data_IF_917210539245
#
_entry.id   IF_917210539245
#
_cell.length_a   1.000
_cell.length_b   1.000
_cell.length_c   1.000
_cell.angle_alpha   90.00
_cell.angle_beta   90.00
_cell.angle_gamma   90.00
#
_symmetry.space_group_name_H-M   'P 1'
#
loop_
_entity.id
_entity.type
_entity.pdbx_description
1 polymer ?
#
# COMPACT_ATOMS: atom_id res chain seq x y z
N UNK A 1 2.99 26.18 -26.31
CA UNK A 1 3.48 25.73 -24.88
C UNK A 1 3.24 26.70 -24.05
N UNK A 2 3.63 28.11 -24.04
CA UNK A 2 3.39 29.02 -22.73
C UNK A 2 1.81 29.48 -22.51
N UNK A 3 0.98 29.01 -23.61
CA UNK A 3 -0.41 28.91 -23.48
C UNK A 3 -0.81 28.14 -22.14
N UNK A 4 -0.58 26.73 -22.74
CA UNK A 4 -0.87 25.65 -22.08
C UNK A 4 -0.43 25.44 -20.57
N UNK A 5 0.96 25.65 -20.56
CA UNK A 5 1.60 25.96 -18.97
C UNK A 5 1.07 27.28 -18.25
N UNK A 6 0.40 27.87 -18.51
CA UNK A 6 -0.69 28.70 -17.91
C UNK A 6 -1.64 28.47 -17.66
N UNK A 7 -2.31 27.87 -18.67
CA UNK A 7 -3.69 27.11 -18.29
C UNK A 7 -3.53 26.06 -17.05
N UNK A 8 -2.12 25.30 -16.48
CA UNK A 8 -2.27 24.22 -16.04
C UNK A 8 -2.01 25.16 -14.39
N UNK A 9 -1.18 25.96 -15.13
CA UNK A 9 -0.74 26.58 -13.22
C UNK A 9 -2.67 27.36 -13.07
N UNK A 10 -3.39 27.99 -14.00
CA UNK A 10 -4.62 28.28 -13.26
C UNK A 10 -5.45 27.43 -12.97
N UNK A 11 -5.35 26.31 -13.40
CA UNK A 11 -5.65 24.80 -12.91
C UNK A 11 -5.55 24.60 -11.32
N UNK A 12 -4.11 24.51 -11.11
CA UNK A 12 -3.59 23.72 -9.74
C UNK A 12 -3.50 25.06 -8.53
N UNK A 13 -3.98 26.18 -9.17
CA UNK A 13 -3.88 27.44 -8.03
C UNK A 13 -5.14 27.73 -7.34
N UNK A 14 -6.42 26.93 -8.38
CA UNK A 14 -7.67 27.06 -8.01
C UNK A 14 -8.90 26.61 -7.24
N UNK A 15 -8.81 26.73 -5.63
CA UNK A 15 -9.47 25.78 -5.35
C UNK A 15 -10.53 25.35 -5.98
N UNK A 16 -11.68 26.15 -6.30
CA UNK A 16 -12.94 25.93 -7.02
C UNK A 16 -13.08 25.06 -8.15
N UNK A 17 -11.62 25.05 -8.89
CA UNK A 17 -11.37 24.13 -10.11
C UNK A 17 -11.31 22.71 -9.61
N UNK A 18 -9.93 22.80 -8.55
CA UNK A 18 -9.73 21.29 -8.48
C UNK A 18 -10.88 20.63 -7.43
N UNK A 19 -11.89 21.35 -6.78
CA UNK A 19 -13.31 20.97 -6.07
C UNK A 19 -14.31 20.16 -7.09
N UNK A 20 -14.55 21.12 -8.76
CA UNK A 20 -15.08 20.80 -9.29
C UNK A 20 -14.51 19.71 -10.26
N UNK A 21 -13.08 19.41 -10.15
CA UNK A 21 -12.34 18.16 -11.10
C UNK A 21 -12.60 16.49 -10.16
N UNK A 22 -12.29 17.23 -8.82
CA UNK A 22 -12.93 16.14 -7.96
C UNK A 22 -14.04 15.46 -7.78
N UNK A 23 -15.58 16.18 -8.07
CA UNK A 23 -16.72 16.07 -7.69
C UNK A 23 -17.01 15.37 -9.48
N UNK A 24 -17.07 15.96 -10.25
CA UNK A 24 -17.29 16.10 -11.76
C UNK A 24 -16.43 15.09 -12.71
N UNK A 25 -14.99 15.00 -12.11
CA UNK A 25 -14.59 13.82 -12.84
C UNK A 25 -15.28 12.50 -13.00
N UNK A 26 -15.47 12.45 -14.25
CA UNK A 26 -15.85 10.72 -15.16
C UNK A 26 -14.81 10.30 -14.30
N UNK A 27 -15.32 8.91 -13.81
CA UNK A 27 -14.46 7.48 -13.65
C UNK A 27 -13.36 7.08 -14.50
N UNK A 28 -14.01 6.74 -15.80
CA UNK A 28 -13.07 6.71 -16.89
C UNK A 28 -11.83 7.34 -17.28
N UNK A 29 -11.89 8.77 -16.90
CA UNK A 29 -11.34 9.70 -16.87
C UNK A 29 -10.41 10.21 -15.53
N UNK A 30 -10.50 9.35 -14.53
CA UNK A 30 -9.83 9.75 -13.07
C UNK A 30 -8.29 9.72 -13.24
N UNK A 31 -7.83 8.48 -14.22
CA UNK A 31 -6.29 8.30 -14.40
C UNK A 31 -5.57 9.33 -14.91
N UNK A 32 -6.42 9.62 -16.35
CA UNK A 32 -5.72 10.76 -16.97
C UNK A 32 -5.57 12.32 -16.27
N UNK A 33 -6.31 12.26 -15.72
CA UNK A 33 -6.99 13.89 -15.16
C UNK A 33 -5.50 13.37 -14.48
N UNK A 34 -5.92 12.83 -13.10
CA UNK A 34 -5.02 12.17 -11.93
C UNK A 34 -3.10 12.52 -12.04
N UNK A 35 -2.98 12.59 -13.65
CA UNK A 35 -1.44 12.20 -13.98
C UNK A 35 -1.37 13.53 -14.37
N UNK A 36 -2.44 14.05 -15.38
CA UNK A 36 -2.07 15.46 -15.97
C UNK A 36 -2.10 16.25 -14.62
N UNK A 37 -2.71 16.73 -13.60
CA UNK A 37 -2.83 17.02 -12.25
C UNK A 37 -1.29 16.68 -11.65
N UNK A 38 -1.63 15.89 -11.62
CA UNK A 38 0.00 15.62 -10.52
C UNK A 38 1.50 16.07 -11.18
N UNK A 39 1.59 15.87 -12.49
CA UNK A 39 2.31 16.55 -13.39
C UNK A 39 2.32 18.33 -12.87
N UNK A 40 1.57 18.59 -13.73
CA UNK A 40 1.21 20.08 -13.05
C UNK A 40 1.26 20.63 -11.98
N UNK A 41 1.25 20.08 -10.66
CA UNK A 41 1.29 20.86 -9.66
C UNK A 41 2.60 20.28 -9.06
N UNK A 42 3.21 19.52 -9.21
CA UNK A 42 4.84 19.23 -8.97
C UNK A 42 5.67 20.38 -9.84
N UNK A 43 5.35 20.26 -10.72
CA UNK A 43 6.25 20.91 -11.97
C UNK A 43 5.84 22.82 -12.08
N UNK A 44 4.44 23.09 -10.83
CA UNK A 44 4.44 24.01 -11.02
C UNK A 44 5.09 24.59 -8.87
N UNK A 45 5.12 23.83 -8.07
CA UNK A 45 5.20 23.88 -6.95
C UNK A 45 4.09 24.27 -6.23
N UNK A 46 2.60 23.51 -6.37
CA UNK A 46 1.23 23.72 -6.00
C UNK A 46 1.32 22.05 -5.59
N UNK A 47 1.89 21.54 -5.52
CA UNK A 47 1.67 20.04 -5.26
C UNK A 47 1.06 19.71 -3.72
N UNK A 48 1.46 20.25 -2.50
CA UNK A 48 1.06 20.43 -1.56
C UNK A 48 -0.60 20.91 -1.43
N UNK A 49 -0.54 22.58 -2.05
CA UNK A 49 -2.53 22.96 -2.04
C UNK A 49 -2.78 22.06 -2.71
N UNK A 50 -3.12 21.36 -3.68
CA UNK A 50 -3.57 20.48 -4.91
C UNK A 50 -3.91 18.88 -3.71
N UNK A 51 -3.24 18.72 -2.85
CA UNK A 51 -3.16 17.45 -2.50
C UNK A 51 -4.04 17.64 -1.29
N UNK A 52 -3.86 18.36 -0.76
CA UNK A 52 -4.75 19.11 0.83
C UNK A 52 -6.18 19.38 0.23
N UNK A 53 -6.07 20.45 -0.84
CA UNK A 53 -7.61 20.56 -1.55
C UNK A 53 -8.47 19.38 -1.94
N UNK A 54 -7.60 18.56 -2.39
CA UNK A 54 -8.59 17.03 -2.96
C UNK A 54 -8.53 15.98 -1.75
N UNK A 55 -7.90 16.41 -0.77
CA UNK A 55 -7.88 15.29 1.00
C UNK A 55 -9.21 15.84 1.73
N UNK A 56 -8.63 17.43 1.91
CA UNK A 56 -10.32 18.21 2.79
C UNK A 56 -11.53 17.76 1.72
N UNK A 57 -11.48 17.71 0.43
CA UNK A 57 -12.95 17.19 -0.28
C UNK A 57 -13.07 16.27 0.25
N UNK A 58 -12.47 15.51 0.37
CA UNK A 58 -12.67 13.54 0.39
C UNK A 58 -13.55 13.05 1.96
N UNK A 59 -12.24 14.09 2.70
CA UNK A 59 -13.05 14.35 4.08
C UNK A 59 -14.36 15.09 4.55
N UNK A 60 -14.46 15.88 3.26
CA UNK A 60 -16.17 16.59 3.43
C UNK A 60 -17.17 15.75 3.00
N UNK A 61 -16.44 14.81 2.02
CA UNK A 61 -17.50 13.42 1.59
C UNK A 61 -18.03 12.77 2.36
N UNK A 62 -17.11 12.41 3.08
CA UNK A 62 -17.27 11.18 4.24
C UNK A 62 -17.26 11.09 5.57
N UNK A 63 -17.34 12.89 5.85
CA UNK A 63 -17.84 13.36 7.12
C UNK A 63 -18.42 12.39 8.35
N UNK A 64 -19.05 11.62 7.96
CA UNK A 64 -20.15 10.55 9.03
C UNK A 64 -19.44 9.39 8.95
N UNK A 65 -18.20 9.10 8.48
CA UNK A 65 -17.66 7.92 8.32
C UNK A 65 -16.22 8.12 7.49
N UNK A 66 -15.00 8.40 8.67
CA UNK A 66 -13.96 8.17 8.76
C UNK A 66 -13.01 7.10 8.27
N UNK A 67 -13.44 5.91 8.27
CA UNK A 67 -13.33 4.65 7.63
C UNK A 67 -13.40 4.68 6.29
N UNK A 68 -14.39 5.19 5.73
CA UNK A 68 -14.02 5.36 4.07
C UNK A 68 -13.21 6.02 3.77
N UNK A 69 -12.69 7.41 4.09
CA UNK A 69 -11.63 7.76 3.64
C UNK A 69 -10.64 7.30 3.23
N UNK A 70 -9.86 7.32 1.40
CA UNK A 70 -9.09 7.02 1.31
C UNK A 70 -9.46 5.34 0.29
N UNK A 71 -10.60 4.61 0.86
CA UNK A 71 -10.60 3.09 0.58
C UNK A 71 -11.50 3.18 -0.71
N UNK A 72 -12.10 4.14 -1.41
CA UNK A 72 -12.77 4.27 -2.22
C UNK A 72 -11.99 4.45 -3.74
N UNK A 73 -12.65 4.77 -4.82
CA UNK A 73 -12.22 5.32 -6.15
C UNK A 73 -12.31 6.51 -6.36
N UNK A 74 -11.41 7.37 -6.10
CA UNK A 74 -11.73 9.35 -6.44
C UNK A 74 -10.79 9.62 -7.05
N UNK A 75 -10.65 10.60 -7.27
CA UNK A 75 -9.92 11.43 -8.09
C UNK A 75 -8.60 11.79 -7.21
N UNK A 76 -8.48 11.86 -5.83
CA UNK A 76 -7.76 11.77 -4.67
C UNK A 76 -6.96 10.65 -4.55
N UNK A 77 -7.64 9.82 -4.68
CA UNK A 77 -7.25 8.23 -4.52
C UNK A 77 -5.79 7.81 -5.97
N UNK A 78 -6.93 8.09 -7.15
CA UNK A 78 -6.19 7.98 -8.31
C UNK A 78 -4.72 8.68 -8.23
N UNK A 79 -4.44 10.41 -8.14
CA UNK A 79 -3.37 10.82 -7.62
C UNK A 79 -2.09 10.21 -7.07
N UNK A 80 -2.93 9.83 -5.80
CA UNK A 80 -2.02 8.83 -5.14
C UNK A 80 -1.41 7.72 -5.56
N UNK A 81 -2.36 7.14 -6.46
CA UNK A 81 -1.72 5.55 -7.03
C UNK A 81 -0.81 6.12 -8.00
N UNK A 82 -0.77 7.45 -9.21
CA UNK A 82 0.10 7.65 -9.49
C UNK A 82 1.68 7.91 -8.87
N UNK A 83 1.91 8.64 -7.77
CA UNK A 83 3.01 8.55 -6.85
C UNK A 83 3.72 7.01 -6.18
N UNK A 84 2.38 6.07 -5.98
CA UNK A 84 2.96 4.59 -5.79
C UNK A 84 3.04 3.87 -6.77
N UNK A 85 3.05 4.12 -8.08
CA UNK A 85 3.35 3.90 -9.16
C UNK A 85 4.71 4.40 -9.71
N UNK A 86 5.70 5.40 -9.15
CA UNK A 86 7.14 5.73 -9.41
C UNK A 86 7.93 4.45 -9.07
N UNK A 87 9.22 4.69 -10.08
CA UNK A 87 10.06 3.53 -9.74
C UNK A 87 10.59 3.48 -8.26
N UNK A 88 10.55 4.73 -7.84
CA UNK A 88 11.75 4.51 -6.56
C UNK A 88 10.57 4.18 -5.40
N UNK A 89 9.18 4.53 -5.46
CA UNK A 89 8.23 3.64 -4.76
C UNK A 89 8.29 2.25 -4.79
N UNK A 90 8.33 1.75 -6.26
CA UNK A 90 8.34 0.30 -6.36
C UNK A 90 9.23 -0.35 -6.17
N UNK A 91 10.59 0.15 -6.41
CA UNK A 91 12.17 -0.33 -5.80
C UNK A 91 11.96 -0.63 -4.30
N UNK A 92 11.61 0.70 -3.65
CA UNK A 92 11.35 0.39 -2.06
C UNK A 92 10.57 -0.65 -1.14
N UNK A 93 9.32 -0.88 -2.36
CA UNK A 93 8.56 -1.77 -1.83
C UNK A 93 8.74 -3.24 -2.49
N UNK A 94 10.07 -3.47 -3.18
CA UNK A 94 10.53 -4.75 -3.65
C UNK A 94 11.66 -5.08 -2.49
N UNK A 95 12.30 -4.18 -2.52
CA UNK A 95 13.62 -4.20 -1.32
C UNK A 95 13.08 -4.77 -0.15
N UNK A 96 12.11 -4.34 0.46
CA UNK A 96 11.38 -4.89 1.87
C UNK A 96 10.49 -5.71 1.83
N UNK A 97 9.69 -6.30 0.87
CA UNK A 97 9.07 -7.28 0.78
C UNK A 97 9.31 -8.76 0.37
N UNK A 98 10.24 -8.11 -0.54
CA UNK A 98 10.63 -9.73 -1.38
C UNK A 98 11.30 -10.83 -1.02
N UNK A 99 12.29 -10.87 0.51
CA UNK A 99 12.61 -11.68 0.83
C UNK A 99 11.13 -12.20 1.72
N UNK A 100 10.53 -11.52 2.22
CA UNK A 100 9.80 -12.17 3.30
C UNK A 100 8.52 -13.18 2.35
N UNK A 101 8.44 -12.67 1.30
CA UNK A 101 7.55 -13.47 -0.18
C UNK A 101 7.90 -14.38 -0.20
N UNK A 102 9.48 -14.62 -0.73
CA UNK A 102 10.14 -15.78 -1.14
C UNK A 102 10.02 -16.76 0.08
N UNK A 103 10.55 -15.87 1.06
CA UNK A 103 10.47 -17.00 2.76
C UNK A 103 8.81 -17.13 2.33
N UNK A 104 7.80 -17.23 2.69
CA UNK A 104 6.53 -17.38 2.81
C UNK A 104 5.71 -18.36 1.37
N UNK A 105 6.64 -18.46 0.28
CA UNK A 105 6.14 -19.37 -0.78
C UNK A 105 7.37 -20.16 -0.91
N UNK A 106 8.21 -20.33 -0.18
CA UNK A 106 9.06 -21.20 -0.28
C UNK A 106 9.33 -22.32 0.64
N UNK A 107 9.44 -21.90 1.90
CA UNK A 107 9.26 -22.21 3.08
C UNK A 107 8.23 -22.90 3.88
N UNK A 108 7.23 -22.73 3.41
CA UNK A 108 6.10 -23.43 4.45
C UNK A 108 5.31 -24.01 3.50
N UNK A 109 4.32 -25.27 3.69
CA UNK A 109 3.41 -25.83 3.01
C UNK A 109 2.13 -24.85 3.23
N UNK A 110 0.98 -25.12 2.13
CA UNK A 110 -0.19 -24.03 2.58
C UNK A 110 -1.07 -24.84 3.93
N UNK A 111 -0.85 -25.84 4.01
CA UNK A 111 -1.24 -26.74 5.78
C UNK A 111 -1.11 -25.51 6.65
N UNK A 112 0.42 -25.60 6.37
CA UNK A 112 1.39 -24.98 7.34
C UNK A 112 0.81 -23.83 8.16
N UNK A 113 0.11 -22.89 7.00
CA UNK A 113 -0.36 -21.77 7.43
C UNK A 113 -1.33 -21.24 7.20
N UNK A 114 -2.61 -22.45 7.04
CA UNK A 114 -4.23 -22.29 7.32
C UNK A 114 -4.85 -22.15 8.37
N UNK A 115 -5.63 -21.02 8.79
CA UNK A 115 -5.88 -20.95 9.88
C UNK A 115 -7.59 -21.24 10.62
N UNK A 116 -8.07 -21.37 9.16
CA UNK A 116 -9.82 -22.00 9.25
C UNK A 116 -9.42 -23.53 9.43
N UNK A 117 -9.96 -23.79 10.95
CA UNK A 117 -9.54 -25.36 10.83
C UNK A 117 -10.72 -26.16 9.84
N UNK A 118 -11.76 -25.85 9.79
CA UNK A 118 -12.58 -26.05 8.45
C UNK A 118 -11.88 -26.61 7.11
N UNK A 119 -10.88 -25.59 7.01
CA UNK A 119 -10.04 -25.94 5.81
C UNK A 119 -8.24 -26.75 6.21
N UNK A 120 -8.28 -27.46 7.28
CA UNK A 120 -7.20 -28.03 7.41
C UNK A 120 -7.16 -29.18 6.89
N UNK A 121 -6.68 -30.00 6.06
CA UNK A 121 -6.56 -31.45 5.56
C UNK A 121 -6.80 -32.04 7.15
N UNK A 122 -8.45 -33.04 6.82
CA UNK A 122 -8.34 -34.07 8.05
C UNK A 122 -6.94 -34.99 7.56
N UNK A 123 -6.49 -35.70 8.90
CA UNK A 123 -5.57 -36.58 8.41
C UNK A 123 -6.02 -38.09 8.42
N UNK A 124 -6.46 -38.71 7.56
CA UNK A 124 -6.95 -39.67 7.75
C UNK A 124 -6.49 -40.45 8.76
N UNK A 125 -7.42 -41.15 9.60
CA UNK A 125 -7.08 -41.60 10.63
C UNK A 125 -6.42 -43.14 10.24
N UNK A 126 -5.60 -43.84 10.68
CA UNK A 126 -5.20 -45.01 10.22
C UNK A 126 -6.31 -46.31 10.07
N UNK A 127 -6.86 -46.89 9.16
CA UNK A 127 -7.99 -48.18 9.00
C UNK A 127 -8.13 -48.38 10.77
N UNK A 128 -9.18 -48.21 11.24
CA UNK A 128 -9.48 -48.65 12.31
C UNK A 128 -9.45 -48.03 13.90
N UNK A 129 -8.58 -46.77 13.41
CA UNK A 129 -8.71 -45.66 14.51
C UNK A 129 -10.05 -44.87 14.56
N UNK A 130 -11.01 -44.94 16.35
CA UNK A 130 -11.64 -43.87 15.90
C UNK A 130 -11.09 -42.29 16.50
N UNK A 131 -11.60 -41.82 15.87
CA UNK A 131 -11.09 -40.51 15.68
C UNK A 131 -11.75 -39.64 17.50
N UNK A 132 -11.10 -40.04 18.80
CA UNK A 132 -11.59 -40.09 19.70
C UNK A 132 -11.01 -38.39 20.62
N UNK A 133 -10.76 -37.93 21.45
CA UNK A 133 -10.08 -36.57 22.29
C UNK A 133 -8.88 -36.32 21.63
N UNK A 134 -8.19 -37.07 21.61
CA UNK A 134 -6.47 -37.08 20.96
C UNK A 134 -6.79 -36.52 19.52
N UNK A 135 -7.75 -36.73 18.55
CA UNK A 135 -8.14 -36.28 17.59
C UNK A 135 -8.11 -35.03 17.50
N UNK A 136 -8.96 -33.96 18.00
CA UNK A 136 -8.74 -32.79 18.89
C UNK A 136 -8.16 -32.10 18.84
N UNK A 137 -7.44 -32.58 19.84
CA UNK A 137 -6.41 -32.47 20.95
C UNK A 137 -5.12 -31.73 19.84
N UNK A 138 -4.84 -33.09 18.55
CA UNK A 138 -3.83 -32.80 17.78
C UNK A 138 -4.40 -32.04 16.53
N UNK A 139 -5.36 -31.59 16.68
CA UNK A 139 -5.76 -30.41 15.78
C UNK A 139 -5.60 -29.09 16.18
N UNK A 140 -6.16 -29.16 17.41
CA UNK A 140 -5.64 -27.61 18.34
C UNK A 140 -4.28 -27.19 18.12
N UNK A 141 -3.37 -28.55 18.47
CA UNK A 141 -2.04 -28.41 18.05
C UNK A 141 -1.47 -27.69 17.35
N UNK A 142 -2.16 -28.11 15.81
CA UNK A 142 -1.48 -28.01 14.70
C UNK A 142 -2.02 -26.61 14.34
N UNK A 143 -3.32 -26.06 14.58
CA UNK A 143 -3.71 -24.87 14.22
C UNK A 143 -2.78 -23.30 15.60
N UNK A 144 -2.40 -24.21 16.38
CA UNK A 144 -1.30 -22.99 17.29
C UNK A 144 -0.39 -23.07 16.74
N UNK A 145 0.66 -23.83 15.93
CA UNK A 145 1.48 -23.60 15.96
C UNK A 145 1.52 -23.02 14.28
N UNK A 146 0.42 -22.94 13.72
CA UNK A 146 -0.22 -22.36 12.21
C UNK A 146 -0.41 -20.58 12.57
N UNK A 147 -1.14 -20.43 13.94
CA UNK A 147 -1.01 -19.18 14.37
C UNK A 147 0.08 -18.59 14.75
N UNK A 148 1.28 -19.49 15.17
CA UNK A 148 2.57 -18.73 15.71
C UNK A 148 3.41 -18.55 14.59
N UNK A 149 3.15 -19.20 13.21
CA UNK A 149 4.05 -19.01 11.93
C UNK A 149 3.83 -18.28 11.43
N UNK A 150 2.05 -17.59 11.18
CA UNK A 150 1.38 -17.13 10.47
C UNK A 150 1.90 -15.69 11.48
N UNK A 151 1.79 -15.56 12.95
CA UNK A 151 2.12 -13.70 13.68
C UNK A 151 3.47 -13.70 13.12
N UNK A 152 4.76 -14.59 13.45
CA UNK A 152 5.59 -14.48 13.23
C UNK A 152 6.08 -13.80 11.72
N UNK A 153 5.45 -14.29 10.13
CA UNK A 153 5.73 -14.35 9.57
C UNK A 153 5.18 -12.42 9.32
N UNK A 154 3.53 -11.88 9.78
CA UNK A 154 3.46 -10.54 9.40
C UNK A 154 4.15 -9.78 10.79
N UNK A 155 4.75 -10.09 11.85
CA UNK A 155 5.71 -9.10 12.42
C UNK A 155 7.05 -8.97 12.08
N UNK A 156 7.50 -9.96 11.28
CA UNK A 156 8.52 -9.68 9.91
C UNK A 156 8.06 -9.03 8.94
N UNK A 157 7.24 -8.54 8.74
CA UNK A 157 6.97 -8.18 7.79
C UNK A 157 6.20 -6.81 7.57
N UNK A 158 6.27 -6.79 8.87
CA UNK A 158 5.59 -4.97 9.61
C UNK A 158 6.62 -4.32 9.60
N UNK A 159 7.77 -5.17 10.08
CA UNK A 159 8.86 -4.85 10.86
C UNK A 159 9.81 -4.40 9.81
N UNK A 160 9.74 -5.32 8.30
CA UNK A 160 10.91 -4.84 7.08
C UNK A 160 10.07 -3.19 6.44
N UNK A 161 8.35 -2.96 6.74
CA UNK A 161 7.54 -2.00 5.94
C UNK A 161 7.87 -0.86 6.74
N UNK A 162 7.94 -1.23 8.12
CA UNK A 162 7.97 0.16 9.53
C UNK A 162 8.98 -0.47 10.12
N UNK A 163 10.03 1.14 10.23
CA UNK A 163 10.78 0.36 11.31
C UNK A 163 10.02 0.81 12.66
N UNK A 164 10.98 0.45 14.25
CA UNK A 164 10.10 1.11 15.19
C UNK A 164 10.45 2.17 15.15
N UNK A 165 9.40 3.30 16.15
CA UNK A 165 9.03 4.51 15.94
C UNK A 165 10.90 5.42 16.68
N UNK A 166 11.52 4.49 17.40
CA UNK A 166 12.70 4.66 18.04
C UNK A 166 13.75 4.75 17.16
N UNK A 167 13.36 3.63 15.97
CA UNK A 167 14.66 3.67 15.02
C UNK A 167 15.38 4.71 14.62
N UNK A 168 16.85 4.63 14.39
CA UNK A 168 17.65 5.54 14.13
C UNK A 168 17.22 5.65 12.45
N UNK A 169 17.28 5.04 11.94
CA UNK A 169 16.64 4.67 10.80
C UNK A 169 15.43 5.99 9.75
N UNK A 170 14.81 6.51 10.85
CA UNK A 170 14.04 7.46 10.64
C UNK A 170 14.92 9.28 10.72
N UNK A 171 16.09 8.96 10.92
CA UNK A 171 16.79 9.97 10.93
C UNK A 171 17.77 10.11 8.90
N UNK A 172 17.53 8.81 8.91
CA UNK A 172 18.32 8.50 7.90
C UNK A 172 17.42 8.83 6.64
N UNK A 173 17.53 10.13 6.08
CA UNK A 173 16.14 10.88 5.55
C UNK A 173 16.50 10.32 4.10
N UNK A 174 17.55 9.23 3.43
CA UNK A 174 18.01 8.88 2.18
C UNK A 174 17.56 7.57 2.02
N UNK A 175 17.74 6.44 3.58
CA UNK A 175 17.03 5.34 3.26
C UNK A 175 15.88 4.59 3.60
N UNK A 176 15.18 5.31 4.65
CA UNK A 176 13.89 4.35 5.16
C UNK A 176 12.41 4.56 4.13
N UNK A 177 11.75 5.64 3.59
CA UNK A 177 10.76 6.11 2.78
C UNK A 177 11.42 6.90 1.36
N UNK A 178 11.32 6.50 0.50
CA UNK A 178 11.31 7.52 -1.06
C UNK A 178 10.26 8.62 -0.64
N UNK A 179 11.29 9.50 -1.43
CA UNK A 179 10.58 10.89 -0.93
C UNK A 179 8.94 10.54 -1.82
N UNK A 180 8.23 10.11 -2.69
CA UNK A 180 6.74 9.91 -3.06
C UNK A 180 5.92 9.95 -1.74
N UNK A 181 6.27 8.47 -0.74
CA UNK A 181 5.65 7.96 0.06
C UNK A 181 5.71 8.97 1.14
N UNK A 182 7.28 9.72 1.98
CA UNK A 182 7.32 10.34 2.95
C UNK A 182 6.64 11.72 2.77
N UNK A 183 6.38 12.34 1.92
CA UNK A 183 5.92 13.28 0.90
C UNK A 183 4.26 13.04 1.30
N UNK A 184 3.67 11.71 0.67
CA UNK A 184 2.15 12.22 0.85
C UNK A 184 1.78 11.44 2.17
N UNK A 185 2.55 10.91 2.90
CA UNK A 185 2.25 10.57 4.49
C UNK A 185 2.39 11.85 5.38
N UNK A 186 2.80 12.69 4.98
CA UNK A 186 3.10 14.09 5.81
C UNK A 186 2.14 14.84 5.63
N UNK A 187 1.67 15.13 3.98
CA UNK A 187 0.56 15.71 3.82
C UNK A 187 -1.20 15.15 4.40
N UNK A 188 -1.52 13.89 4.60
CA UNK A 188 -2.29 13.44 5.12
C UNK A 188 -2.22 13.56 6.74
N UNK A 189 -0.99 13.37 6.96
CA UNK A 189 -0.75 13.90 8.89
C UNK A 189 -1.35 15.06 9.13
N UNK A 190 -1.03 16.19 8.18
CA UNK A 190 -1.17 17.79 8.46
C UNK A 190 -2.73 17.98 8.22
N UNK A 191 -3.34 17.47 7.02
CA UNK A 191 -4.72 17.08 7.09
C UNK A 191 -5.63 16.88 8.21
N UNK A 192 -5.18 15.22 8.69
CA UNK A 192 -5.80 14.82 9.61
C UNK A 192 -5.45 16.08 11.08
N UNK A 193 -4.55 16.04 11.64
CA UNK A 193 -4.38 17.57 12.55
C UNK A 193 -5.13 18.81 12.30
N UNK A 194 -5.58 19.06 10.88
CA UNK A 194 -6.66 20.30 10.45
C UNK A 194 -7.75 20.15 10.80
N UNK A 195 -8.22 18.88 10.03
CA UNK A 195 -9.51 18.13 10.59
C UNK A 195 -9.50 17.71 11.78
N UNK A 196 -8.84 17.27 12.46
CA UNK A 196 -9.34 16.03 14.06
C UNK A 196 -9.29 14.94 13.96
N UNK A 197 -8.68 14.43 12.57
CA UNK A 197 -8.79 13.23 12.40
C UNK A 197 -8.18 12.16 12.58
N UNK A 198 -8.39 10.65 12.93
CA UNK A 198 -8.02 9.50 13.54
C UNK A 198 -6.92 9.46 12.42
N UNK A 199 -5.45 9.73 12.86
CA UNK A 199 -4.46 10.03 11.99
C UNK A 199 -3.52 8.28 11.31
N UNK A 200 -3.56 7.55 12.33
CA UNK A 200 -3.24 5.99 12.47
C UNK A 200 -4.13 5.56 11.29
N UNK A 201 -5.24 5.75 11.31
CA UNK A 201 -6.36 5.76 10.50
C UNK A 201 -6.21 5.76 8.81
N UNK A 202 -5.93 7.12 8.94
CA UNK A 202 -5.71 7.32 7.35
C UNK A 202 -4.38 7.47 6.83
N UNK A 203 -3.21 6.91 7.22
CA UNK A 203 -2.45 6.86 7.16
C UNK A 203 -2.00 5.32 7.30
N UNK A 204 -2.62 4.12 8.02
CA UNK A 204 -2.97 2.82 7.82
C UNK A 204 -3.52 2.62 6.30
N UNK A 205 -4.64 3.02 6.17
CA UNK A 205 -5.34 3.10 4.81
C UNK A 205 -4.13 3.37 3.75
N UNK A 206 -3.49 4.70 3.35
CA UNK A 206 -3.08 4.82 2.75
C UNK A 206 -1.61 3.71 2.46
N UNK A 207 -0.84 3.90 3.64
CA UNK A 207 0.42 3.02 3.38
C UNK A 207 0.91 1.33 3.59
N UNK A 208 -0.42 1.15 4.65
CA UNK A 208 -0.56 -0.38 4.81
C UNK A 208 -1.50 -1.04 3.49
N UNK A 209 -2.54 -0.28 3.57
CA UNK A 209 -4.00 -0.72 2.50
C UNK A 209 -3.70 -0.85 1.48
N UNK A 210 -3.45 0.62 0.92
CA UNK A 210 -3.29 0.73 -0.55
C UNK A 210 -1.76 0.48 -0.79
N UNK A 211 -0.42 0.86 -0.29
CA UNK A 211 0.69 0.42 -1.29
C UNK A 211 1.51 -0.77 -0.49
N UNK A 212 1.10 -1.10 0.88
CA UNK A 212 1.78 -2.66 1.12
C UNK A 212 0.86 -3.77 0.65
N UNK A 213 -0.31 -3.79 1.12
CA UNK A 213 -0.96 -4.71 1.20
C UNK A 213 -1.35 -5.74 -0.36
N UNK A 214 -1.51 -4.65 -1.31
CA UNK A 214 -1.56 -5.23 -2.49
C UNK A 214 -0.49 -6.09 -3.30
N UNK A 215 0.34 -5.71 -2.83
CA UNK A 215 2.03 -6.91 -3.48
C UNK A 215 1.71 -7.75 -2.48
N UNK A 216 1.38 -8.14 -1.02
CA UNK A 216 0.91 -9.28 0.08
C UNK A 216 0.17 -9.77 -0.92
N UNK A 217 -0.98 -9.69 -1.46
CA UNK A 217 -2.20 -10.02 -1.69
C UNK A 217 -1.78 -10.81 -3.01
N UNK A 218 -0.85 -10.06 -4.05
CA UNK A 218 -0.77 -10.25 -5.29
C UNK A 218 0.98 -9.91 -5.80
N UNK A 219 1.78 -10.77 -5.13
CA UNK A 219 3.14 -10.83 -5.31
C UNK A 219 3.82 -10.59 -6.95
N UNK A 220 2.89 -11.34 -7.57
CA UNK A 220 3.26 -11.41 -8.91
C UNK A 220 3.35 -10.12 -9.82
N UNK A 221 2.00 -9.15 -9.46
CA UNK A 221 1.47 -8.18 -9.65
C UNK A 221 2.67 -6.94 -9.75
N UNK A 222 3.78 -7.63 -8.59
CA UNK A 222 4.43 -6.30 -7.73
C UNK A 222 5.63 -6.47 -8.26
N UNK A 223 6.62 -7.25 -8.77
CA UNK A 223 7.31 -7.85 -9.19
C UNK A 223 8.19 -8.70 -7.86
N UNK A 224 7.58 -9.28 -7.31
CA UNK A 224 7.82 -9.86 -5.84
C UNK A 224 7.88 -11.43 -5.75
N UNK A 225 8.04 -11.78 -7.26
CA UNK A 225 8.61 -13.04 -7.42
C UNK A 225 9.53 -13.53 -8.61
N UNK A 226 10.08 -14.12 -8.62
CA UNK A 226 11.19 -14.45 -10.03
C UNK A 226 10.53 -14.93 -11.34
N UNK A 227 10.37 -14.81 -12.13
CA UNK A 227 9.42 -14.95 -13.22
C UNK A 227 9.26 -16.51 -13.61
N UNK A 228 9.74 -17.50 -13.13
CA UNK A 228 10.19 -18.92 -13.26
C UNK A 228 8.63 -19.36 -11.72
N UNK A 229 8.48 -18.36 -10.88
CA UNK A 229 7.95 -18.71 -9.63
C UNK A 229 6.85 -18.74 -9.93
N UNK A 230 5.78 -19.59 -9.94
CA UNK A 230 4.14 -19.51 -9.89
C UNK A 230 3.75 -19.78 -8.70
N UNK A 231 2.57 -19.08 -7.88
CA UNK A 231 2.31 -19.51 -6.97
C UNK A 231 0.48 -20.14 -7.01
N UNK A 232 0.83 -21.32 -5.93
CA UNK A 232 -0.18 -22.33 -6.17
C UNK A 232 -1.69 -21.76 -5.76
N UNK A 233 -2.88 -22.05 -5.81
CA UNK A 233 -3.72 -22.23 -5.43
C UNK A 233 -3.90 -22.12 -3.73
N UNK A 234 -3.22 -22.95 -3.06
CA UNK A 234 -2.84 -23.47 -1.68
C UNK A 234 -2.02 -22.19 -1.20
N UNK A 235 -0.88 -22.13 -1.72
CA UNK A 235 -0.35 -21.06 -1.88
C UNK A 235 -0.70 -20.02 -1.49
N UNK A 236 -1.55 -19.26 -2.57
CA UNK A 236 -2.45 -18.05 -2.38
C UNK A 236 -3.07 -17.70 -1.42
N UNK A 237 -3.37 -18.72 -0.75
CA UNK A 237 -4.74 -18.58 0.63
C UNK A 237 -3.62 -18.01 1.67
N UNK A 238 -2.45 -18.57 2.19
CA UNK A 238 -1.35 -17.72 2.39
C UNK A 238 -0.82 -16.87 2.96
N UNK A 239 -1.04 -15.62 1.49
CA UNK A 239 -0.96 -14.64 1.01
C UNK A 239 -2.47 -13.76 1.24
N UNK A 240 -3.08 -14.78 1.05
CA UNK A 240 -4.77 -14.03 1.22
C UNK A 240 -4.68 -13.48 3.24
N UNK A 241 -4.47 -14.84 3.66
CA UNK A 241 -4.40 -14.63 5.17
C UNK A 241 -3.84 -13.94 6.09
N UNK A 242 -2.63 -13.96 5.60
CA UNK A 242 -1.36 -12.48 5.62
C UNK A 242 -1.37 -10.83 5.42
N UNK A 243 -2.32 -10.97 4.72
CA UNK A 243 -3.00 -9.60 3.52
C UNK A 243 -3.93 -9.19 4.64
N UNK A 244 -5.31 -10.20 5.07
CA UNK A 244 -6.33 -9.66 6.07
C UNK A 244 -5.80 -9.76 7.39
N UNK A 245 -4.58 -10.23 8.11
CA UNK A 245 -3.57 -10.07 9.08
C UNK A 245 -3.45 -8.75 9.32
N UNK A 246 -2.75 -8.09 8.07
CA UNK A 246 -2.74 -6.45 7.82
C UNK A 246 -3.62 -5.79 7.88
N UNK A 247 -4.91 -6.12 7.20
CA UNK A 247 -5.55 -5.55 7.03
C UNK A 247 -6.10 -4.90 8.71
N UNK A 248 -6.84 -6.17 9.57
CA UNK A 248 -6.76 -6.15 10.73
C UNK A 248 -5.46 -4.82 11.53
N UNK A 249 -4.62 -4.66 11.73
CA UNK A 249 -3.69 -3.97 12.16
C UNK A 249 -3.25 -2.79 11.65
N UNK A 250 -3.92 -2.14 10.49
CA UNK A 250 -3.92 -1.28 9.36
C UNK A 250 -5.70 -0.41 9.80
N UNK A 251 -6.44 -1.03 10.33
CA UNK A 251 -7.84 -0.59 10.61
C UNK A 251 -7.91 -0.94 12.26
N UNK A 252 -7.29 -0.72 12.86
CA UNK A 252 -7.51 -1.19 14.46
C UNK A 252 -8.27 -1.79 14.76
N UNK A 253 -8.55 -3.27 13.64
CA UNK A 253 -9.80 -3.58 14.18
C UNK A 253 -9.50 -5.25 14.74
N UNK A 254 -10.61 -5.65 15.71
CA UNK A 254 -10.12 -6.86 16.32
C UNK A 254 -10.40 -8.20 15.66
N UNK A 255 -8.87 -8.90 16.29
CA UNK A 255 -9.20 -9.84 15.51
C UNK A 255 -10.48 -10.85 15.74
N UNK A 256 -10.49 -11.89 14.78
CA UNK A 256 -12.46 -12.33 14.97
C UNK A 256 -13.55 -11.89 14.62
N UNK A 257 -13.54 -10.52 14.25
CA UNK A 257 -14.39 -9.72 14.22
C UNK A 257 -15.12 -9.87 12.41
N UNK A 258 -14.71 -10.30 11.84
CA UNK A 258 -14.78 -10.39 10.20
C UNK A 258 -14.52 -11.82 9.98
N UNK A 259 -13.32 -13.03 10.51
CA UNK A 259 -13.10 -14.18 10.63
C UNK A 259 -13.09 -14.70 11.85
N UNK A 260 -14.05 -15.37 12.15
CA UNK A 260 -14.22 -15.72 13.60
C UNK A 260 -12.88 -16.73 14.04
N UNK A 261 -12.38 -17.45 12.99
CA UNK A 261 -11.33 -18.38 13.45
C UNK A 261 -10.22 -17.80 13.63
N UNK A 262 -9.86 -16.74 13.12
CA UNK A 262 -9.14 -15.26 13.31
C UNK A 262 -8.66 -14.58 14.77
N UNK A 263 -9.85 -15.29 15.96
CA UNK A 263 -10.31 -14.61 17.09
C UNK A 263 -9.22 -15.05 18.33
N UNK A 264 -8.24 -16.45 18.10
CA UNK A 264 -7.31 -16.70 18.83
C UNK A 264 -5.46 -16.12 18.58
N UNK A 265 -5.73 -14.87 17.40
CA UNK A 265 -4.52 -14.35 17.40
C UNK A 265 -4.58 -12.78 17.84
N UNK A 266 -5.79 -12.44 18.20
CA UNK A 266 -5.81 -11.21 19.36
C UNK A 266 -5.50 -11.11 20.81
N UNK A 267 -5.01 -12.28 21.13
CA UNK A 267 -4.14 -12.79 22.55
C UNK A 267 -2.72 -12.87 22.17
N UNK A 268 -2.60 -13.43 21.05
CA UNK A 268 -1.23 -13.12 20.29
C UNK A 268 -0.06 -12.33 20.80
N UNK A 269 0.88 -13.12 21.38
CA UNK A 269 2.20 -11.60 22.12
C UNK A 269 2.64 -10.76 20.74
N UNK A 270 2.84 -11.48 19.54
CA UNK A 270 3.69 -10.92 18.46
C UNK A 270 2.64 -10.19 17.83
N UNK A 271 1.51 -10.85 17.42
CA UNK A 271 -0.29 -9.95 17.38
C UNK A 271 -0.29 -8.14 18.01
N UNK A 272 0.13 -8.23 19.27
CA UNK A 272 -0.16 -7.43 20.04
C UNK A 272 0.97 -6.36 19.92
N UNK A 273 2.40 -6.63 20.04
CA UNK A 273 3.03 -6.15 19.95
C UNK A 273 3.31 -5.43 18.43
N UNK A 274 3.11 -6.36 17.39
CA UNK A 274 2.60 -5.13 15.60
C UNK A 274 1.54 -4.07 16.17
N UNK A 275 0.43 -4.00 16.71
CA UNK A 275 -0.70 -3.41 16.90
C UNK A 275 0.13 -2.04 17.90
N UNK A 276 0.61 -2.65 19.00
CA UNK A 276 1.50 -1.23 19.07
C UNK A 276 2.30 -0.41 18.68
N UNK A 277 3.07 -1.36 17.65
CA UNK A 277 4.56 -1.11 16.30
C UNK A 277 3.87 -0.39 15.40
N UNK A 278 2.75 -0.77 14.93
CA UNK A 278 2.00 -0.11 13.29
C UNK A 278 1.60 1.09 13.79
N UNK A 279 0.84 1.31 15.42
CA UNK A 279 0.49 2.79 15.51
C UNK A 279 1.60 3.61 15.91
N UNK A 280 2.57 3.36 16.55
CA UNK A 280 3.82 4.01 16.86
C UNK A 280 4.40 4.79 15.85
N UNK A 281 4.42 3.95 14.82
CA UNK A 281 5.08 3.83 13.55
C UNK A 281 4.49 4.86 12.17
N UNK A 282 2.88 4.67 12.45
CA UNK A 282 2.31 5.50 11.71
C UNK A 282 2.46 6.90 11.78
N UNK A 283 2.46 6.98 13.35
CA UNK A 283 2.60 8.45 13.37
C UNK A 283 3.50 9.28 13.28
N UNK A 284 4.96 8.28 13.65
CA UNK A 284 6.26 8.58 13.38
C UNK A 284 6.26 9.06 11.49
N UNK A 285 5.61 8.21 10.89
CA UNK A 285 5.71 8.16 9.35
C UNK A 285 5.18 9.59 8.61
N UNK A 286 4.25 10.57 9.64
CA UNK A 286 3.63 11.50 9.20
C UNK A 286 4.54 12.42 9.65
N UNK A 287 5.50 12.58 10.65
CA UNK A 287 6.08 13.47 11.22
C UNK A 287 7.60 13.88 10.63
N UNK A 288 7.29 14.57 9.71
CA UNK A 288 8.40 14.86 9.00
C UNK A 288 8.50 16.42 9.28
N UNK A 289 9.91 16.47 8.90
CA UNK A 289 10.40 18.07 9.22
C UNK A 289 10.03 19.07 7.99
N UNK A 290 9.32 20.56 7.98
CA UNK A 290 9.53 20.93 7.03
C UNK A 290 10.89 21.31 5.64
N UNK A 291 11.47 21.01 6.25
CA UNK A 291 13.47 21.26 5.43
C UNK A 291 13.18 20.43 4.57
N UNK A 292 12.88 19.04 4.91
CA UNK A 292 12.95 17.99 4.61
C UNK A 292 11.84 17.59 3.27
N UNK A 293 10.97 18.42 3.20
CA UNK A 293 9.87 18.23 2.40
C UNK A 293 10.20 19.03 1.26
N UNK A 294 11.24 20.21 1.52
CA UNK A 294 11.22 21.01 0.57
C UNK A 294 12.62 20.61 -0.60
N UNK A 295 12.92 19.70 0.14
CA UNK A 295 13.87 18.52 -0.80
C UNK A 295 13.34 17.35 -1.62
N UNK A 296 12.03 16.98 -1.32
CA UNK A 296 11.27 16.04 -1.74
C UNK A 296 10.37 16.49 -3.03
N UNK A 297 9.79 17.42 -3.28
CA UNK A 297 9.34 17.85 -4.20
C UNK A 297 9.77 17.77 -5.42
N UNK A 298 11.39 18.27 -5.96
CA UNK A 298 11.99 18.49 -6.58
C UNK A 298 12.17 17.00 -7.38
N UNK A 299 12.86 15.75 -6.41
CA UNK A 299 13.09 14.66 -6.49
C UNK A 299 11.93 14.20 -7.42
N UNK A 300 10.48 14.38 -6.68
CA UNK A 300 9.80 13.52 -7.38
C UNK A 300 8.88 14.32 -8.36
N UNK A 301 9.43 15.26 -8.46
CA UNK A 301 8.82 16.07 -10.05
C UNK A 301 9.81 15.40 -10.94
N UNK A 302 11.25 14.90 -11.11
CA UNK A 302 12.35 14.82 -11.92
C UNK A 302 11.67 13.51 -12.10
N UNK A 303 11.23 12.61 -10.68
CA UNK A 303 11.10 11.20 -11.32
C UNK A 303 9.35 10.56 -12.63
N UNK A 304 8.31 11.75 -11.66
CA UNK A 304 7.17 11.95 -12.55
C UNK A 304 7.52 12.23 -14.12
N UNK A 305 8.23 13.28 -14.57
CA UNK A 305 8.91 13.78 -15.41
C UNK A 305 9.30 12.12 -16.27
N UNK A 306 9.77 11.82 -16.12
CA UNK A 306 10.91 10.98 -16.63
C UNK A 306 9.50 9.34 -16.93
N UNK A 307 8.85 9.14 -15.68
CA UNK A 307 8.00 8.21 -15.81
C UNK A 307 6.77 8.36 -16.63
N UNK A 308 6.17 10.07 -16.58
CA UNK A 308 5.35 9.71 -17.25
C UNK A 308 5.58 10.57 -19.14
N UNK A 309 6.52 11.32 -19.14
CA UNK A 309 7.17 11.53 -20.52
C UNK A 309 7.85 10.34 -21.36
N UNK A 310 8.40 9.70 -20.69
CA UNK A 310 9.14 8.89 -21.22
C UNK A 310 8.55 7.32 -21.85
N UNK A 311 7.29 7.31 -21.33
CA UNK A 311 6.31 6.48 -22.12
C UNK A 311 5.80 7.04 -23.36
N UNK A 312 5.95 8.06 -23.90
CA UNK A 312 5.80 8.87 -25.20
C UNK A 312 6.25 7.76 -26.37
N UNK A 313 5.46 7.24 -26.98
CA UNK A 313 5.90 6.34 -28.08
C UNK A 313 6.49 6.41 -28.98
N UNK A 314 7.96 6.60 -28.96
CA UNK A 314 9.21 6.60 -30.13
C UNK A 314 8.19 7.05 -31.34
N UNK A 315 7.84 7.83 -31.89
CA UNK A 315 7.59 7.95 -33.08
C UNK A 315 8.34 7.71 -34.25
N UNK A 316 7.92 6.19 -35.02
CA UNK A 316 8.94 5.13 -35.62
C UNK A 316 8.76 6.28 -37.07
N UNK A 317 10.24 6.48 -37.14
CA UNK A 317 10.68 7.71 -38.12
C UNK A 317 10.98 7.14 -39.11
N UNK A 318 9.84 5.91 -39.89
CA UNK A 318 9.83 5.18 -41.13
C UNK A 318 9.74 6.22 -41.99
N UNK A 319 10.31 7.25 -42.80
CA UNK A 319 10.30 7.69 -43.57
C UNK A 319 11.34 6.67 -44.55
N UNK A 320 10.18 6.33 -45.16
CA UNK A 320 10.43 5.40 -46.55
C UNK A 320 11.23 6.15 -47.49
N UNK A 321 12.58 5.98 -47.63
CA UNK A 321 13.26 6.45 -48.70
C UNK A 321 13.19 5.63 -50.13
N UNK A 322 12.04 5.78 -50.47
CA UNK A 322 11.52 4.75 -52.13
C UNK A 322 12.24 5.49 -52.61
N UNK A 323 13.23 5.66 -53.05
CA UNK A 323 14.61 6.03 -54.19
C UNK A 323 13.90 4.82 -55.26
N UNK A 324 13.46 5.54 -56.49
CA UNK A 324 13.85 5.11 -58.20
C UNK A 324 14.89 4.64 -58.33
N UNK A 325 14.86 3.39 -58.94
CA UNK A 325 15.48 3.47 -59.96
C UNK A 325 15.15 2.25 -60.78
N UNK A 326 14.72 2.66 -61.71
CA UNK A 326 15.10 1.66 -63.57
C UNK A 326 13.79 1.21 -64.04
#
# INVERSE_FOLDING_TARGET
>A
MKDWEQFLQGVVTRKDVLVFLFRDTLRSKQDAVAKALCLAAFSSGHAGFVLQTLLEEEVTRFEQDCNVILRGTSLLTKWMDVLLQLPSSRTFLVERLRRHIHVLASRYRADELELDPVRLPQRAAPPGVVVDAAGEMEEDGRLAENRDRMASILHEVVKAVLPAAESPEWQDDKHFLNAPLRWTCKEIFQCCETHHLHTSALLGGFYLLRYVNPALAMPEKHNMLDPDVSISPSDRRSFILLSKMLQNLANDVVFGSKEAFMAPLQEHPLIQECQRHVSQSLLRLGAVEPDVLALMEPQIEEELVLSLLGDAPQEEGDRQESVARD
#
